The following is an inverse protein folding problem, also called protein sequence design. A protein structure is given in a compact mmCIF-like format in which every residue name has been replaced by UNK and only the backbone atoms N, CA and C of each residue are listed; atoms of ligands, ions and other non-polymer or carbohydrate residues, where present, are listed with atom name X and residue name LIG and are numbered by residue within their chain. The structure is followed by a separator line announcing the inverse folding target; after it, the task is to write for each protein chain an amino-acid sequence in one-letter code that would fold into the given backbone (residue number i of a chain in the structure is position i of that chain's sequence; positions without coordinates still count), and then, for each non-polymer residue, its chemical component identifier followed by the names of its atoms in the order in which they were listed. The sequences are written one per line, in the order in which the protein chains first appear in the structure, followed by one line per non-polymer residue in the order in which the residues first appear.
data_IF_423624676637
#
_entry.id   IF_423624676637
#
_cell.length_a   1.000
_cell.length_b   1.000
_cell.length_c   1.000
_cell.angle_alpha   90.00
_cell.angle_beta   90.00
_cell.angle_gamma   90.00
#
_symmetry.space_group_name_H-M   'P 1'
#
loop_
_entity.id
_entity.type
_entity.pdbx_description
1 polymer ?
#
# COMPACT_ATOMS: atom_id res chain seq x y z
N UNK A 1 -16.55 -3.28 -7.80
CA UNK A 1 -15.99 -4.94 -7.93
C UNK A 1 -15.77 -5.51 -6.09
N UNK A 2 -15.88 -6.79 -6.24
CA UNK A 2 -16.24 -7.10 -4.89
C UNK A 2 -14.79 -7.47 -5.04
N UNK A 3 -14.07 -7.80 -3.41
CA UNK A 3 -13.13 -7.90 -2.90
C UNK A 3 -12.48 -9.50 -3.29
N UNK A 4 -11.46 -10.12 -3.33
CA UNK A 4 -11.69 -11.32 -3.82
C UNK A 4 -10.74 -11.83 -2.38
N UNK A 5 -10.71 -13.41 -1.94
CA UNK A 5 -10.32 -14.03 -0.97
C UNK A 5 -9.11 -13.90 -0.28
N UNK A 6 -7.86 -12.97 -1.48
CA UNK A 6 -6.61 -12.74 -0.91
C UNK A 6 -6.65 -11.84 0.57
N UNK A 7 -6.04 -12.38 1.37
CA UNK A 7 -6.22 -11.27 2.90
C UNK A 7 -5.46 -10.62 3.04
N UNK A 8 -5.84 -9.82 3.59
CA UNK A 8 -4.84 -8.45 3.54
C UNK A 8 -5.18 -8.04 5.11
N UNK A 9 -4.01 -6.84 5.62
CA UNK A 9 -3.84 -6.39 6.98
C UNK A 9 -3.78 -4.78 6.47
N UNK A 10 -4.42 -4.42 7.38
CA UNK A 10 -4.17 -2.41 7.32
C UNK A 10 -4.13 -1.50 8.77
N UNK A 11 -2.84 -0.60 8.30
CA UNK A 11 -2.37 -0.17 9.71
C UNK A 11 -2.95 1.21 9.70
N UNK A 12 -3.57 1.81 10.55
CA UNK A 12 -3.81 3.12 10.61
C UNK A 12 -3.53 3.88 11.60
N UNK A 13 -2.80 4.86 11.30
CA UNK A 13 -1.79 6.01 11.62
C UNK A 13 -2.84 7.07 12.07
N UNK A 14 -3.27 8.14 13.75
CA UNK A 14 -3.92 8.66 14.24
C UNK A 14 -3.58 9.53 15.02
N UNK A 15 -4.29 10.88 14.63
CA UNK A 15 -3.56 11.83 16.45
C UNK A 15 -4.78 11.29 17.35
N UNK A 16 -4.11 11.61 18.39
CA UNK A 16 -4.82 11.71 19.69
C UNK A 16 -6.11 12.25 20.01
N UNK A 17 -7.11 12.20 20.36
CA UNK A 17 -8.34 13.36 20.66
C UNK A 17 -8.08 13.66 21.92
N UNK A 18 -6.90 13.26 22.72
CA UNK A 18 -6.99 13.64 24.45
C UNK A 18 -5.39 14.13 24.39
N UNK A 19 -5.11 14.48 25.07
CA UNK A 19 -3.85 14.96 25.69
C UNK A 19 -3.11 13.78 26.78
N UNK A 20 -1.78 12.51 25.90
CA UNK A 20 -1.51 11.75 26.78
C UNK A 20 -1.32 12.15 28.10
N UNK A 21 -0.33 13.42 28.82
CA UNK A 21 0.71 13.75 29.94
C UNK A 21 -1.39 14.39 31.07
N UNK A 22 -1.81 14.10 30.73
CA UNK A 22 -3.26 13.80 31.62
C UNK A 22 -3.82 12.62 31.49
N UNK A 23 -3.00 11.82 31.53
CA UNK A 23 -3.79 9.79 31.84
C UNK A 23 -3.37 9.69 33.42
N UNK A 24 -4.16 9.20 33.73
CA UNK A 24 -3.59 8.79 34.96
C UNK A 24 -2.33 8.18 35.16
N UNK A 25 -1.66 8.05 36.31
CA UNK A 25 -0.24 7.32 36.60
C UNK A 25 0.16 6.23 36.22
N UNK A 26 1.03 5.50 35.23
CA UNK A 26 0.88 4.05 34.82
C UNK A 26 -0.36 4.07 33.49
N UNK A 27 -1.29 4.67 33.55
CA UNK A 27 -1.51 4.24 31.63
C UNK A 27 -1.37 5.21 30.89
N UNK A 28 -0.73 4.33 29.49
CA UNK A 28 0.01 5.24 28.58
C UNK A 28 -1.38 5.18 27.38
N UNK A 29 -1.00 5.89 26.21
CA UNK A 29 -1.89 6.38 24.76
C UNK A 29 -2.32 4.97 24.50
N UNK A 30 -1.67 3.64 24.63
CA UNK A 30 -2.09 2.37 23.84
C UNK A 30 -3.35 1.77 24.49
N UNK A 31 -2.73 2.03 26.05
CA UNK A 31 -3.78 1.61 26.99
C UNK A 31 -5.30 2.14 26.89
N UNK A 32 -5.10 3.13 26.79
CA UNK A 32 -6.41 4.28 26.53
C UNK A 32 -7.15 4.05 25.30
N UNK A 33 -6.63 3.82 24.38
CA UNK A 33 -6.90 3.38 22.58
C UNK A 33 -7.93 2.02 22.77
N UNK A 34 -6.37 1.08 23.63
CA UNK A 34 -6.94 -0.33 23.30
C UNK A 34 -8.18 -0.42 24.24
N UNK A 35 -8.48 0.58 25.25
CA UNK A 35 -9.68 0.29 26.29
C UNK A 35 -10.69 0.64 25.68
N UNK A 36 -10.60 1.96 24.50
CA UNK A 36 -11.50 2.24 23.70
C UNK A 36 -12.21 1.14 23.07
N UNK A 37 -11.55 0.61 22.19
CA UNK A 37 -11.36 -0.20 20.97
C UNK A 37 -12.42 -1.65 22.00
N UNK A 38 -12.07 -2.07 23.04
CA UNK A 38 -12.43 -3.18 23.73
C UNK A 38 -13.74 -2.54 24.58
N UNK A 39 -14.29 -1.66 24.68
CA UNK A 39 -15.50 -0.64 25.28
C UNK A 39 -16.89 -0.53 24.09
N UNK A 40 -15.60 -1.23 22.98
CA UNK A 40 -17.20 -0.85 21.86
C UNK A 40 -16.97 -2.39 21.49
N UNK A 41 -16.61 -2.85 21.76
CA UNK A 41 -16.71 -4.82 21.72
C UNK A 41 -16.00 -4.89 20.16
N UNK A 42 -14.85 -4.42 20.21
CA UNK A 42 -13.76 -4.98 19.19
C UNK A 42 -12.38 -4.88 19.82
N UNK A 43 -11.82 -6.36 19.56
CA UNK A 43 -11.28 -7.47 20.58
C UNK A 43 -9.84 -6.94 20.05
N UNK A 44 -9.04 -5.66 21.26
CA UNK A 44 -7.84 -5.13 20.96
C UNK A 44 -6.44 -5.76 22.57
N UNK A 45 -5.67 -5.30 22.09
CA UNK A 45 -4.39 -5.44 23.05
C UNK A 45 -3.46 -4.21 22.70
N UNK A 46 -2.55 -3.98 23.33
CA UNK A 46 -1.71 -3.15 23.10
C UNK A 46 0.46 -3.92 22.58
N UNK A 47 0.89 -3.19 22.11
CA UNK A 47 2.38 -4.27 21.26
C UNK A 47 2.63 -5.19 22.65
N UNK A 48 2.74 -4.38 23.71
CA UNK A 48 3.40 -4.92 25.31
C UNK A 48 2.50 -5.84 25.56
N UNK A 49 1.39 -6.10 25.42
CA UNK A 49 0.26 -7.10 25.84
C UNK A 49 0.52 -8.35 24.65
N UNK A 50 0.77 -7.93 23.73
CA UNK A 50 0.76 -9.06 22.57
C UNK A 50 2.10 -9.92 22.87
N UNK A 51 3.58 -8.74 23.15
CA UNK A 51 4.58 -9.28 22.96
C UNK A 51 4.66 -10.17 24.56
N UNK A 52 4.26 -9.79 25.51
CA UNK A 52 4.04 -10.48 26.92
C UNK A 52 3.40 -11.99 26.80
N UNK A 53 2.22 -12.07 25.87
CA UNK A 53 1.56 -13.33 25.48
C UNK A 53 0.92 -13.67 24.00
N UNK A 54 2.16 -13.63 23.37
CA UNK A 54 1.47 -13.94 21.85
C UNK A 54 0.20 -14.98 21.45
N UNK A 55 0.08 -15.81 22.65
CA UNK A 55 -0.55 -16.83 22.25
C UNK A 55 -2.08 -16.40 22.57
N UNK A 56 -2.38 -15.12 22.88
CA UNK A 56 -3.89 -14.38 23.79
C UNK A 56 -3.91 -13.57 22.53
N UNK A 57 -3.07 -12.99 21.14
CA UNK A 57 -3.44 -12.55 20.02
C UNK A 57 -4.23 -13.43 18.99
N UNK A 58 -5.29 -13.20 19.59
CA UNK A 58 -6.37 -14.00 18.91
C UNK A 58 -6.42 -13.54 17.21
N UNK A 59 -7.48 -14.32 16.60
CA UNK A 59 -7.11 -14.25 14.88
C UNK A 59 -8.37 -12.58 14.72
N UNK A 60 -8.92 -12.36 15.57
CA UNK A 60 -9.85 -10.87 15.29
C UNK A 60 -9.62 -9.81 16.44
N UNK A 61 -7.95 -9.53 17.02
CA UNK A 61 -7.31 -9.22 17.66
C UNK A 61 -6.74 -7.59 17.39
N UNK A 62 -7.10 -6.33 17.35
CA UNK A 62 -6.12 -5.30 16.62
C UNK A 62 -4.97 -5.29 17.71
N UNK A 63 -3.74 -4.63 16.91
CA UNK A 63 -2.70 -4.25 17.83
C UNK A 63 -2.47 -3.02 17.76
N UNK A 64 -2.63 -1.96 18.82
CA UNK A 64 -2.15 -0.78 19.16
C UNK A 64 -0.85 -0.21 19.69
N UNK A 65 -0.22 -0.18 18.86
CA UNK A 65 1.61 0.33 18.99
C UNK A 65 2.07 1.25 18.43
N UNK A 66 3.09 2.13 18.49
CA UNK A 66 3.93 3.05 18.45
C UNK A 66 4.47 3.27 17.05
N UNK A 67 4.13 4.22 16.33
CA UNK A 67 4.63 3.92 15.17
C UNK A 67 5.92 4.82 14.76
N UNK A 68 7.07 3.61 14.38
CA UNK A 68 8.83 4.05 14.40
C UNK A 68 8.64 5.50 13.17
N UNK A 69 7.67 5.48 12.55
CA UNK A 69 7.91 7.00 11.97
C UNK A 69 7.33 8.22 12.47
N UNK A 70 6.67 8.37 13.22
CA UNK A 70 5.63 9.68 13.90
C UNK A 70 7.04 9.91 14.81
N UNK A 71 8.53 9.76 14.46
CA UNK A 71 9.61 10.40 14.97
C UNK A 71 9.94 12.01 15.06
N UNK A 72 8.94 12.52 15.94
CA UNK A 72 8.83 14.06 15.96
C UNK A 72 8.21 14.63 17.43
N UNK A 73 8.52 14.65 18.46
CA UNK A 73 7.68 15.06 19.40
C UNK A 73 7.43 16.82 19.22
N UNK A 74 6.55 16.85 18.22
CA UNK A 74 5.89 17.96 18.74
C UNK A 74 5.04 18.25 20.13
N UNK A 75 4.89 19.03 21.07
CA UNK A 75 5.03 19.12 22.29
C UNK A 75 3.16 19.24 22.39
N UNK A 76 2.41 18.91 21.39
CA UNK A 76 0.57 19.00 21.60
C UNK A 76 0.16 17.82 20.20
N UNK A 77 1.38 16.61 19.66
CA UNK A 77 0.91 16.08 18.59
C UNK A 77 1.33 14.65 19.14
N UNK A 78 0.34 13.70 19.47
CA UNK A 78 0.51 12.13 20.34
C UNK A 78 -0.28 11.26 18.91
N UNK A 79 0.43 10.65 18.27
CA UNK A 79 0.16 9.46 17.38
C UNK A 79 0.08 7.92 18.17
N UNK A 80 -0.79 6.82 17.46
CA UNK A 80 -0.65 5.61 17.84
C UNK A 80 -1.10 5.18 16.27
N UNK A 81 -0.53 3.51 16.29
CA UNK A 81 -0.85 2.98 14.76
C UNK A 81 -1.69 2.16 15.12
N UNK A 82 -2.71 1.48 14.63
CA UNK A 82 -3.57 0.46 14.60
C UNK A 82 -3.81 -0.36 13.62
N UNK A 83 -2.90 -1.72 14.31
CA UNK A 83 -2.95 -2.59 12.66
C UNK A 83 -4.32 -3.31 13.06
N UNK A 84 -4.61 -3.71 12.24
CA UNK A 84 -6.03 -4.85 12.06
C UNK A 84 -5.28 -6.35 12.04
N UNK A 85 -6.19 -7.26 12.52
CA UNK A 85 -6.05 -8.46 12.50
C UNK A 85 -5.52 -8.74 10.95
N UNK A 86 -5.70 -10.10 10.75
CA UNK A 86 -5.78 -10.55 9.16
C UNK A 86 -7.23 -10.58 8.26
N UNK A 87 -7.64 -9.79 7.59
CA UNK A 87 -9.01 -9.90 7.04
C UNK A 87 -9.18 -10.19 5.87
N UNK A 88 -10.07 -10.51 4.92
CA UNK A 88 -10.33 -11.28 4.07
C UNK A 88 -11.98 -10.74 3.60
N UNK A 89 -11.88 -10.52 2.40
CA UNK A 89 -12.94 -10.23 1.63
C UNK A 89 -14.19 -9.58 2.35
N UNK A 90 -15.05 -9.45 1.67
CA UNK A 90 -16.56 -8.13 2.33
C UNK A 90 -17.03 -8.17 3.74
N UNK A 91 -16.88 -9.26 4.39
CA UNK A 91 -17.70 -9.43 5.73
C UNK A 91 -16.35 -8.35 6.67
N UNK A 92 -14.67 -8.86 6.36
CA UNK A 92 -13.75 -8.32 6.81
C UNK A 92 -13.57 -6.97 6.79
N UNK A 93 -13.69 -6.89 5.42
CA UNK A 93 -13.49 -5.28 5.14
C UNK A 93 -14.55 -4.28 5.96
N UNK A 94 -16.01 -4.99 6.26
CA UNK A 94 -16.97 -4.21 7.19
C UNK A 94 -16.33 -3.67 8.65
N UNK A 95 -15.45 -4.93 9.15
CA UNK A 95 -14.83 -4.56 10.61
C UNK A 95 -13.88 -4.03 10.32
N UNK A 96 -12.74 -3.66 9.79
CA UNK A 96 -12.40 -2.35 9.05
C UNK A 96 -12.87 -0.75 9.18
N UNK A 97 -13.97 -0.87 8.20
CA UNK A 97 -14.90 0.18 8.19
C UNK A 97 -15.34 0.59 9.68
N UNK A 98 -15.79 -0.35 10.55
CA UNK A 98 -16.53 -0.23 11.65
C UNK A 98 -15.35 0.56 12.84
N UNK A 99 -14.02 -0.06 12.99
CA UNK A 99 -13.22 0.60 13.25
C UNK A 99 -12.50 1.74 13.22
N UNK A 100 -12.91 2.79 11.53
CA UNK A 100 -12.54 3.80 11.00
C UNK A 100 -13.38 4.56 11.84
N UNK A 101 -14.27 4.45 11.79
CA UNK A 101 -15.90 4.73 11.94
C UNK A 101 -15.74 5.16 13.38
N UNK A 102 -15.62 4.36 14.47
CA UNK A 102 -15.19 4.50 15.65
C UNK A 102 -14.51 5.07 15.78
N UNK A 103 -13.22 5.36 15.34
CA UNK A 103 -12.45 6.16 15.36
C UNK A 103 -12.91 7.86 15.42
N UNK A 104 -13.28 8.03 14.26
CA UNK A 104 -13.66 9.17 13.57
C UNK A 104 -14.78 9.98 14.59
N UNK A 105 -15.68 9.12 15.10
CA UNK A 105 -16.98 9.59 16.07
C UNK A 105 -16.46 9.52 17.46
N UNK A 106 -15.06 9.09 17.95
CA UNK A 106 -14.46 9.03 19.05
C UNK A 106 -13.51 10.28 19.14
N UNK A 107 -13.22 10.98 17.97
CA UNK A 107 -12.84 12.45 17.64
C UNK A 107 -10.97 12.34 17.59
N UNK A 108 -10.43 11.15 17.14
CA UNK A 108 -9.41 10.74 16.27
C UNK A 108 -9.45 11.63 14.77
N UNK A 109 -7.93 12.38 14.65
CA UNK A 109 -8.07 12.99 13.47
C UNK A 109 -6.91 12.24 12.86
N UNK A 110 -6.59 12.71 11.67
CA UNK A 110 -5.04 12.50 10.90
C UNK A 110 -4.68 13.75 10.38
N UNK A 111 -3.20 13.95 9.59
CA UNK A 111 -2.84 14.73 9.07
C UNK A 111 -1.73 14.52 8.24
N UNK A 112 -0.60 15.20 7.49
CA UNK A 112 0.26 14.74 6.36
C UNK A 112 1.06 13.79 7.33
N UNK A 113 1.46 13.95 8.49
CA UNK A 113 2.35 12.51 8.63
C UNK A 113 1.71 11.52 8.91
N UNK A 114 0.24 11.62 9.12
CA UNK A 114 -0.10 9.85 9.31
C UNK A 114 -0.59 9.30 8.07
N UNK A 115 0.06 8.29 7.80
CA UNK A 115 -0.55 6.93 6.40
C UNK A 115 -1.29 6.35 6.98
N UNK A 116 -1.92 5.67 5.35
CA UNK A 116 -3.00 4.22 5.54
C UNK A 116 -2.48 3.21 5.06
N UNK A 117 -1.63 2.27 5.64
CA UNK A 117 -0.83 1.22 4.74
C UNK A 117 -2.08 0.08 4.73
N UNK A 118 -1.59 -0.56 3.34
CA UNK A 118 -2.59 -1.90 3.25
C UNK A 118 -1.69 -2.85 2.64
N UNK A 119 -1.09 -3.64 3.84
CA UNK A 119 -0.67 -5.29 2.96
C UNK A 119 -1.72 -5.95 2.56
N UNK A 120 -0.94 -6.73 1.57
CA UNK A 120 -1.86 -7.98 0.56
C UNK A 120 -0.95 -9.13 0.87
N UNK A 121 -1.85 -10.31 1.40
CA UNK A 121 -0.75 -11.79 1.16
C UNK A 121 -0.14 -11.88 -0.38
N UNK A 122 0.70 -12.18 -0.16
CA UNK A 122 1.91 -12.74 -1.68
C UNK A 122 2.34 -13.84 -0.98
N UNK A 123 1.90 -15.07 -0.49
CA UNK A 123 2.31 -16.48 0.09
C UNK A 123 2.75 -17.39 -1.45
N UNK A 124 1.32 -16.26 -2.23
CA UNK A 124 0.86 -17.54 -3.54
C UNK A 124 2.05 -16.79 -5.08
N UNK A 125 2.57 -15.27 -4.20
CA UNK A 125 3.25 -15.19 -5.70
C UNK A 125 4.27 -16.07 -5.84
N UNK A 126 4.35 -16.15 -6.86
CA UNK A 126 5.98 -16.91 -8.08
C UNK A 126 6.76 -15.52 -8.40
N UNK A 127 8.17 -16.26 -8.52
CA UNK A 127 9.04 -14.57 -8.49
C UNK A 127 8.44 -14.11 -10.38
N UNK A 128 7.82 -14.60 -10.70
CA UNK A 128 7.32 -13.99 -12.31
C UNK A 128 6.43 -13.14 -11.42
N UNK A 129 5.52 -13.39 -11.17
CA UNK A 129 4.63 -12.45 -10.47
C UNK A 129 5.17 -11.40 -9.36
N UNK A 130 5.89 -11.61 -8.57
CA UNK A 130 6.63 -10.60 -7.92
C UNK A 130 7.33 -9.60 -9.25
N UNK A 131 8.10 -9.82 -10.36
CA UNK A 131 8.36 -9.01 -10.92
C UNK A 131 7.40 -8.43 -11.80
N UNK A 132 6.74 -8.86 -12.47
CA UNK A 132 5.25 -8.54 -12.91
C UNK A 132 4.95 -7.35 -12.10
N UNK A 133 4.59 -7.80 -10.94
CA UNK A 133 3.86 -6.61 -9.72
C UNK A 133 4.72 -5.24 -9.71
N UNK A 134 6.12 -5.70 -9.55
CA UNK A 134 6.83 -4.38 -9.35
C UNK A 134 6.81 -3.74 -10.66
N UNK A 135 7.08 -4.39 -11.87
CA UNK A 135 6.73 -3.87 -13.33
C UNK A 135 5.82 -2.79 -13.22
N UNK A 136 4.45 -3.49 -13.42
CA UNK A 136 3.51 -2.92 -12.94
C UNK A 136 3.55 -1.69 -12.11
N UNK A 137 3.66 -1.67 -11.14
CA UNK A 137 3.52 -0.43 -10.12
C UNK A 137 4.92 0.51 -10.39
N UNK A 138 5.71 0.06 -11.02
CA UNK A 138 6.80 1.05 -11.28
C UNK A 138 6.34 2.03 -12.64
N UNK A 139 5.62 1.22 -13.24
CA UNK A 139 4.92 1.81 -14.91
C UNK A 139 3.78 2.77 -14.18
N UNK A 140 2.94 2.30 -13.16
CA UNK A 140 1.43 3.36 -12.91
C UNK A 140 1.61 4.03 -11.62
N UNK A 141 2.72 4.09 -10.97
CA UNK A 141 3.16 4.87 -9.72
C UNK A 141 2.44 6.59 -9.88
N UNK A 142 2.59 6.82 -11.31
CA UNK A 142 1.96 8.38 -11.19
C UNK A 142 0.91 8.61 -11.05
N UNK A 143 0.09 7.37 -11.80
CA UNK A 143 -1.61 7.55 -11.89
C UNK A 143 -2.24 7.04 -10.34
N UNK A 144 -1.41 6.03 -9.24
CA UNK A 144 -1.76 6.34 -7.88
C UNK A 144 -1.05 7.24 -7.24
N UNK A 145 0.03 8.78 -7.63
CA UNK A 145 0.24 9.84 -6.98
C UNK A 145 -1.00 10.71 -7.40
N UNK A 146 -2.09 10.39 -8.63
CA UNK A 146 -2.88 11.11 -8.95
C UNK A 146 -4.51 11.09 -7.46
N UNK A 147 -4.31 9.90 -6.90
CA UNK A 147 -4.93 9.27 -6.42
C UNK A 147 -5.05 9.98 -4.52
N UNK A 148 -3.74 10.22 -4.23
CA UNK A 148 -3.56 11.24 -3.11
C UNK A 148 -2.94 11.91 -2.91
N UNK A 149 -2.87 12.98 -1.68
CA UNK A 149 -2.90 14.63 -1.45
C UNK A 149 -1.31 14.97 -2.10
N UNK A 150 -0.95 15.84 -2.16
CA UNK A 150 0.42 16.33 -2.97
C UNK A 150 1.68 15.80 -2.56
N UNK A 151 1.76 15.93 -1.07
CA UNK A 151 2.66 15.64 0.04
C UNK A 151 2.66 13.84 -0.32
N UNK A 152 2.29 13.49 -0.67
CA UNK A 152 2.65 11.76 -0.69
C UNK A 152 2.98 11.53 -2.29
N UNK A 153 2.95 12.52 -3.26
CA UNK A 153 3.55 12.12 -4.67
C UNK A 153 5.24 12.26 -5.03
N UNK A 154 5.34 11.56 -5.85
CA UNK A 154 6.63 11.69 -6.03
C UNK A 154 7.29 11.16 -4.86
N UNK A 155 8.80 11.90 -4.52
CA UNK A 155 9.17 12.09 -3.21
C UNK A 155 8.70 13.10 -2.37
N UNK A 156 8.12 13.32 -2.11
CA UNK A 156 7.60 14.96 -1.62
C UNK A 156 7.72 13.85 0.13
N UNK A 157 7.65 13.41 0.60
CA UNK A 157 7.65 12.85 1.63
C UNK A 157 8.20 11.33 1.91
N UNK A 158 9.50 11.57 2.83
CA UNK A 158 10.21 10.94 3.54
C UNK A 158 9.98 9.65 3.81
N UNK A 159 8.35 9.17 4.17
CA UNK A 159 8.26 8.05 4.81
C UNK A 159 7.12 7.08 3.04
N UNK A 160 7.27 7.85 2.25
CA UNK A 160 6.29 6.59 0.94
C UNK A 160 7.37 7.67 -0.19
N UNK A 161 8.39 7.68 -0.37
CA UNK A 161 9.47 7.64 -1.40
C UNK A 161 9.18 7.07 -2.40
N UNK A 162 9.30 7.52 -3.65
CA UNK A 162 9.05 6.91 -5.09
C UNK A 162 9.71 5.66 -5.55
N UNK A 163 8.84 4.19 -5.60
CA UNK A 163 9.85 3.35 -6.39
C UNK A 163 10.10 3.24 -7.81
N UNK A 164 10.09 4.55 -8.28
CA UNK A 164 10.99 4.50 -9.81
C UNK A 164 11.87 4.94 -9.28
N UNK A 165 13.09 5.15 -10.35
CA UNK A 165 14.17 5.67 -10.66
C UNK A 165 14.30 6.01 -12.45
N UNK A 166 15.75 6.59 -12.64
CA UNK A 166 15.61 7.16 -13.40
C UNK A 166 16.32 6.43 -14.34
N UNK A 167 15.66 5.03 -15.02
CA UNK A 167 16.17 3.92 -16.12
C UNK A 167 14.85 3.49 -17.11
N UNK A 168 15.49 3.18 -18.25
CA UNK A 168 14.36 2.58 -19.19
C UNK A 168 14.10 1.63 -19.11
N UNK A 169 12.97 1.24 -18.95
CA UNK A 169 11.71 0.00 -18.49
C UNK A 169 12.56 -0.60 -19.41
N UNK A 170 13.45 -1.23 -20.28
CA UNK A 170 13.57 -2.34 -21.09
C UNK A 170 14.87 -2.86 -19.81
N UNK A 171 15.31 -1.75 -19.54
CA UNK A 171 16.80 -2.19 -18.40
C UNK A 171 16.54 -2.63 -17.85
N UNK A 172 15.45 -2.09 -16.75
CA UNK A 172 14.34 -2.71 -15.74
C UNK A 172 13.94 -3.87 -15.39
N UNK A 173 13.27 -4.16 -16.66
CA UNK A 173 13.15 -5.53 -16.75
C UNK A 173 14.07 -6.45 -17.06
N UNK A 174 14.75 -5.82 -17.27
CA UNK A 174 16.31 -7.05 -17.93
C UNK A 174 17.09 -7.14 -16.27
N UNK A 175 17.14 -6.34 -15.60
CA UNK A 175 17.38 -5.91 -14.14
C UNK A 175 16.85 -7.65 -13.29
N UNK A 176 15.22 -7.23 -13.35
CA UNK A 176 14.57 -8.10 -12.42
C UNK A 176 14.08 -9.01 -13.32
N UNK A 177 14.78 -9.67 -14.36
CA UNK A 177 14.75 -11.17 -15.21
C UNK A 177 15.86 -12.01 -14.10
N UNK A 178 16.77 -11.23 -13.83
CA UNK A 178 18.07 -11.94 -12.89
C UNK A 178 17.86 -11.61 -11.68
N UNK A 179 16.71 -11.44 -11.22
CA UNK A 179 16.37 -11.72 -9.21
C UNK A 179 15.90 -12.97 -9.17
N UNK A 180 16.13 -13.83 -8.17
CA UNK A 180 15.82 -14.96 -8.07
C UNK A 180 14.79 -15.28 -6.67
N UNK A 181 15.35 -14.04 -5.79
CA UNK A 181 14.79 -13.68 -4.70
C UNK A 181 14.06 -12.30 -4.32
N UNK A 182 12.44 -12.41 -3.70
CA UNK A 182 12.01 -11.04 -3.43
C UNK A 182 13.22 -9.75 -2.79
N UNK A 183 14.45 -10.27 -2.02
CA UNK A 183 16.04 -9.23 -1.41
C UNK A 183 16.66 -9.48 -2.80
N UNK A 184 16.25 -9.57 -3.57
CA UNK A 184 17.48 -9.35 -5.07
C UNK A 184 16.23 -8.46 -5.26
N UNK A 185 15.19 -8.36 -5.76
CA UNK A 185 14.05 -7.41 -6.24
C UNK A 185 14.16 -6.22 -5.43
N UNK A 186 14.03 -6.14 -4.28
CA UNK A 186 14.77 -4.79 -3.24
C UNK A 186 15.93 -4.56 -3.62
N UNK A 187 16.98 -5.01 -3.78
CA UNK A 187 18.52 -4.67 -3.63
C UNK A 187 18.49 -4.47 -5.25
N UNK A 188 18.12 -4.39 -6.55
CA UNK A 188 17.68 -4.07 -7.17
C UNK A 188 17.21 -2.86 -8.06
N UNK A 189 16.01 -2.93 -7.44
CA UNK A 189 14.73 -2.01 -7.12
C UNK A 189 15.54 -0.41 -7.08
N UNK A 190 16.09 -0.76 -5.78
CA UNK A 190 16.29 0.22 -4.27
C UNK A 190 17.71 0.34 -3.58
N UNK A 191 18.75 0.40 -4.75
CA UNK A 191 19.99 0.43 -4.57
C UNK A 191 20.34 1.14 -3.85
N UNK A 192 21.17 0.77 -2.28
CA UNK A 192 21.52 2.06 -0.73
C UNK A 192 19.99 2.21 -0.06
N UNK A 193 18.68 1.33 -0.36
CA UNK A 193 17.97 1.50 0.48
C UNK A 193 17.99 -0.02 1.18
N UNK A 194 18.35 0.06 2.46
CA UNK A 194 18.64 -0.50 3.65
C UNK A 194 17.17 -1.44 3.94
N UNK A 195 16.41 -0.57 4.03
CA UNK A 195 14.72 -1.31 3.98
C UNK A 195 13.67 -0.74 3.38
N UNK A 196 13.04 -1.24 2.29
CA UNK A 196 11.81 -0.87 1.97
C UNK A 196 10.43 0.28 2.38
N UNK A 197 10.27 0.13 3.77
CA UNK A 197 9.37 0.37 4.64
C UNK A 197 9.26 2.09 4.41
N UNK A 198 10.29 2.87 3.99
CA UNK A 198 10.23 4.25 3.68
C UNK A 198 9.77 4.61 2.29
N UNK A 199 9.66 3.67 1.17
CA UNK A 199 8.88 3.78 0.35
C UNK A 199 7.44 3.23 -0.02
N UNK A 200 6.65 3.81 -1.05
CA UNK A 200 5.36 3.70 -1.45
C UNK A 200 5.09 2.72 -1.45
N UNK A 201 6.13 1.39 -1.79
CA UNK A 201 5.91 -0.21 -2.29
C UNK A 201 6.53 -0.74 -1.41
N UNK A 202 6.32 -1.29 -0.07
CA UNK A 202 7.56 -2.23 0.67
C UNK A 202 7.11 -3.49 0.38
N UNK A 203 8.53 -3.84 -0.11
CA UNK A 203 8.77 -5.74 -0.30
C UNK A 203 9.24 -6.54 0.75
N UNK A 204 10.17 -5.94 1.57
CA UNK A 204 10.33 -6.16 2.79
C UNK A 204 9.48 -6.96 3.81
N UNK A 205 8.40 -6.04 3.29
CA UNK A 205 7.07 -6.56 4.04
C UNK A 205 6.93 -8.09 3.86
N UNK A 206 7.58 -8.53 2.67
CA UNK A 206 7.01 -9.94 2.52
C UNK A 206 8.19 -10.99 3.21
N UNK A 207 9.16 -10.81 3.49
CA UNK A 207 10.31 -11.05 4.45
C UNK A 207 9.31 -11.62 6.38
N UNK A 208 9.57 -9.86 6.64
CA UNK A 208 8.98 -9.72 7.68
C UNK A 208 7.39 -10.83 8.16
N UNK A 209 6.18 -10.54 6.95
CA UNK A 209 4.80 -10.52 7.07
C UNK A 209 4.09 -11.89 5.91
N UNK A 210 4.96 -12.23 4.69
CA UNK A 210 4.64 -12.80 3.40
C UNK A 210 3.61 -11.81 3.08
N UNK A 211 4.09 -10.52 2.85
CA UNK A 211 3.08 -9.84 2.25
C UNK A 211 3.71 -8.67 1.20
N UNK A 212 3.09 -7.62 0.05
CA UNK A 212 3.37 -7.14 -0.26
C UNK A 212 2.36 -5.92 -0.08
N UNK A 213 3.45 -4.19 0.47
CA UNK A 213 2.85 -3.60 1.21
C UNK A 213 2.29 -2.26 0.80
N UNK A 214 1.52 -1.38 0.48
CA UNK A 214 1.06 -0.20 -0.45
C UNK A 214 1.14 0.67 1.16
N UNK A 215 2.21 2.07 0.92
CA UNK A 215 2.59 2.74 1.85
C UNK A 215 2.50 4.11 1.27
N UNK A 216 1.68 4.66 0.01
CA UNK A 216 1.53 5.52 -0.59
C UNK A 216 0.44 6.67 0.07
N UNK A 217 -0.72 6.24 0.65
CA UNK A 217 -2.07 7.16 0.81
C UNK A 217 -1.98 7.55 2.26
N UNK A 218 -2.26 9.00 2.04
CA UNK A 218 -2.25 9.87 3.71
C UNK A 218 -3.15 8.81 4.56
N UNK A 219 -3.16 9.42 5.73
CA UNK A 219 -4.13 9.04 6.64
C UNK A 219 -5.45 9.05 6.75
N UNK A 220 -6.36 8.79 6.48
CA UNK A 220 -7.61 8.87 6.60
C UNK A 220 -8.76 8.31 7.15
N UNK A 221 -9.83 8.77 7.93
CA UNK A 221 -10.48 8.00 8.38
C UNK A 221 -12.03 7.75 7.65
N UNK A 222 -12.20 8.30 6.66
CA UNK A 222 -13.09 7.99 5.58
C UNK A 222 -13.54 7.08 5.31
N UNK A 223 -14.55 6.54 5.74
CA UNK A 223 -14.62 4.87 5.41
C UNK A 223 -14.51 4.66 3.99
N UNK A 224 -14.84 5.21 2.28
CA UNK A 224 -15.03 5.51 1.04
C UNK A 224 -13.61 5.37 1.16
N UNK A 225 -12.52 6.07 1.44
CA UNK A 225 -11.34 6.09 0.95
C UNK A 225 -10.77 5.30 1.36
N UNK A 226 -10.86 4.41 2.62
CA UNK A 226 -10.22 3.55 3.05
C UNK A 226 -10.60 2.08 2.25
N UNK A 227 -11.81 2.02 2.25
CA UNK A 227 -12.55 1.07 1.31
C UNK A 227 -11.69 0.77 -0.22
N UNK A 228 -12.06 2.11 -1.04
CA UNK A 228 -11.63 2.50 -2.26
C UNK A 228 -10.02 2.00 -2.58
N UNK A 229 -9.48 2.39 -0.97
CA UNK A 229 -7.32 2.22 -1.11
C UNK A 229 -7.15 0.74 -1.15
N UNK A 230 -7.83 -0.18 0.20
CA UNK A 230 -8.08 -1.55 -0.06
C UNK A 230 -8.58 -2.31 -1.39
N UNK A 231 -9.43 -1.91 -2.09
CA UNK A 231 -9.94 -2.71 -3.06
C UNK A 231 -9.07 -2.38 -3.98
N UNK A 232 -8.63 -1.13 -4.46
CA UNK A 232 -7.48 -0.53 -5.40
C UNK A 232 -6.46 -1.54 -5.55
N UNK A 233 -5.64 -1.48 -4.33
CA UNK A 233 -4.63 -2.32 -4.00
C UNK A 233 -4.50 -3.79 -4.44
N UNK A 234 -5.72 -4.15 -3.58
CA UNK A 234 -5.68 -6.08 -3.94
C UNK A 234 -6.28 -5.76 -5.28
N UNK A 235 -6.80 -5.46 -5.86
CA UNK A 235 -7.73 -5.73 -7.52
C UNK A 235 -6.05 -5.81 -8.28
N UNK A 236 -5.33 -4.50 -7.79
CA UNK A 236 -3.92 -4.08 -8.33
C UNK A 236 -2.95 -5.75 -8.15
N UNK A 237 -2.84 -6.34 -7.08
CA UNK A 237 -2.14 -6.92 -6.68
C UNK A 237 -2.96 -8.46 -7.71
N UNK A 238 -4.06 -8.35 -7.30
CA UNK A 238 -4.61 -9.97 -8.29
C UNK A 238 -3.93 -9.79 -9.76
N UNK A 239 -4.66 -8.64 -10.10
CA UNK A 239 -4.20 -8.37 -11.98
C UNK A 239 -2.84 -8.41 -11.92
N UNK A 240 -1.73 -8.30 -11.26
CA UNK A 240 -0.28 -8.74 -11.28
C UNK A 240 0.48 -10.05 -11.05
N UNK A 241 -0.93 -10.88 -10.58
CA UNK A 241 -0.50 -12.09 -10.35
C UNK A 241 -1.70 -13.28 -11.34
N UNK A 242 -2.58 -12.79 -11.62
CA UNK A 242 -4.04 -13.18 -12.70
C UNK A 242 -3.66 -13.00 -14.31
N UNK A 243 -2.87 -11.91 -14.28
CA UNK A 243 -2.88 -11.51 -16.04
C UNK A 243 -1.71 -11.34 -16.37
N UNK A 244 -0.85 -12.23 -17.56
CA UNK A 244 0.56 -11.71 -17.73
C UNK A 244 0.73 -10.73 -18.70
N UNK A 245 -0.43 -10.00 -18.48
CA UNK A 245 -0.29 -8.31 -19.50
C UNK A 245 0.44 -7.50 -18.51
N UNK A 246 1.19 -6.61 -18.77
CA UNK A 246 1.34 -5.46 -17.84
C UNK A 246 0.09 -4.40 -18.07
N UNK A 247 -0.10 -3.95 -16.79
CA UNK A 247 -1.18 -2.97 -16.66
C UNK A 247 -0.89 -1.73 -17.63
N UNK A 248 0.45 -1.30 -17.35
CA UNK A 248 0.31 -0.03 -18.31
C UNK A 248 0.95 -0.20 -19.83
N UNK A 249 0.76 -1.21 -20.32
CA UNK A 249 0.47 -2.01 -21.64
C UNK A 249 -0.63 -1.71 -22.36
N UNK A 250 -2.02 -1.75 -21.63
CA UNK A 250 -3.01 -1.83 -22.37
C UNK A 250 -3.75 -0.26 -22.42
N UNK A 251 -3.34 0.35 -21.53
CA UNK A 251 -4.04 1.39 -21.22
C UNK A 251 -3.31 3.17 -21.21
N UNK A 252 -1.94 2.97 -22.02
CA UNK A 252 -1.40 4.13 -22.67
C UNK A 252 -1.36 5.25 -21.28
N UNK A 253 -0.88 4.45 -19.72
CA UNK A 253 -0.14 5.82 -19.19
C UNK A 253 1.30 5.34 -19.68
N UNK A 254 1.29 7.04 -19.81
CA UNK A 254 2.36 7.68 -20.03
C UNK A 254 3.19 8.78 -19.19
N UNK A 255 4.77 8.37 -18.92
CA UNK A 255 5.31 9.34 -17.93
C UNK A 255 5.46 10.34 -17.54
N UNK A 256 4.88 10.72 -16.42
CA UNK A 256 4.14 12.44 -15.85
C UNK A 256 5.77 13.44 -15.82
N UNK A 257 6.47 13.55 -16.16
CA UNK A 257 7.76 14.37 -15.97
C UNK A 257 7.42 15.36 -16.57
N UNK A 258 6.60 15.37 -17.53
CA UNK A 258 6.46 16.70 -18.61
C UNK A 258 4.92 17.44 -18.02
N UNK A 259 4.30 16.97 -17.09
CA UNK A 259 2.87 17.46 -16.47
C UNK A 259 2.83 18.26 -15.46
N UNK A 260 4.11 18.65 -15.20
CA UNK A 260 4.49 19.84 -14.06
C UNK A 260 4.08 21.08 -13.67
N UNK A 261 3.66 21.65 -15.57
CA UNK A 261 3.22 22.80 -14.98
C UNK A 261 1.96 23.38 -15.29
N UNK A 262 1.03 22.76 -15.41
CA UNK A 262 -0.51 23.06 -15.09
C UNK A 262 -1.64 22.36 -14.81
N UNK A 263 -1.50 22.44 -13.33
CA UNK A 263 -2.80 22.48 -12.79
C UNK A 263 -3.08 23.23 -11.26
N UNK A 264 -3.82 23.97 -11.18
CA UNK A 264 -4.38 24.49 -9.96
C UNK A 264 -5.32 23.92 -9.23
N UNK A 265 -5.28 24.30 -7.64
CA UNK A 265 -6.00 23.44 -7.23
C UNK A 265 -7.39 23.97 -6.56
N UNK A 266 -8.58 22.24 -6.94
CA UNK A 266 -9.53 22.36 -6.49
C UNK A 266 -10.42 20.70 -5.89
N UNK A 267 -9.91 20.70 -4.59
CA UNK A 267 -10.59 19.70 -3.86
C UNK A 267 -11.80 18.72 -4.04
N UNK A 268 -11.74 17.73 -3.53
CA UNK A 268 -13.20 16.58 -4.04
C UNK A 268 -14.23 16.67 -3.97
N UNK A 269 -15.03 16.61 -5.36
CA UNK A 269 -15.86 15.89 -5.49
C UNK A 269 -16.53 14.41 -6.07
N UNK A 270 -16.38 13.75 -4.80
CA UNK A 270 -16.69 12.31 -4.96
C UNK A 270 -18.30 11.96 -5.46
N UNK A 271 -18.40 12.06 -6.92
CA UNK A 271 -19.25 11.08 -7.70
C UNK A 271 -18.45 10.07 -8.66
N UNK A 272 -18.66 8.93 -7.89
CA UNK A 272 -17.36 8.17 -8.78
C UNK A 272 -17.50 7.95 -9.73
N UNK A 273 -16.36 8.10 -10.63
CA UNK A 273 -15.63 8.43 -11.95
C UNK A 273 -14.60 7.74 -12.28
N UNK A 274 -13.65 7.26 -11.06
CA UNK A 274 -11.97 6.78 -11.70
C UNK A 274 -12.18 5.60 -12.40
N UNK A 275 -13.97 5.39 -12.45
CA UNK A 275 -13.94 3.95 -12.57
C UNK A 275 -14.92 3.94 -14.06
N UNK A 276 -15.17 5.32 -14.79
CA UNK A 276 -16.08 5.61 -15.69
C UNK A 276 -14.90 6.23 -16.51
N UNK A 277 -13.95 6.55 -16.29
CA UNK A 277 -13.24 7.36 -16.89
C UNK A 277 -11.23 7.46 -17.44
N UNK A 278 -11.03 6.08 -16.99
CA UNK A 278 -10.04 5.61 -18.31
C UNK A 278 -10.80 5.99 -19.57
N UNK A 279 -11.91 6.16 -19.40
CA UNK A 279 -12.49 5.44 -20.63
C UNK A 279 -13.06 6.66 -21.95
N UNK A 280 -12.17 8.10 -21.79
CA UNK A 280 -12.78 9.03 -22.62
C UNK A 280 -12.11 10.11 -23.16
N UNK A 281 -10.99 10.12 -23.48
CA UNK A 281 -9.91 11.37 -23.92
C UNK A 281 -9.42 11.26 -25.45
N UNK A 282 -10.51 12.27 -26.21
CA UNK A 282 -9.43 13.04 -27.33
C UNK A 282 -8.85 14.17 -26.91
N UNK A 283 -7.56 14.20 -27.84
CA UNK A 283 -6.74 15.46 -27.57
C UNK A 283 -4.88 15.01 -27.89
N UNK A 284 -4.87 16.05 -28.43
CA UNK A 284 -3.77 15.71 -29.74
C UNK A 284 -2.13 16.43 -29.48
N UNK A 285 -1.16 15.69 -29.75
CA UNK A 285 -0.71 15.01 -30.93
C UNK A 285 0.59 13.89 -31.02
N UNK A 286 0.61 12.68 -30.97
CA UNK A 286 -0.45 12.06 -31.69
C UNK A 286 -0.35 10.33 -31.45
N UNK A 287 -2.02 10.52 -31.54
CA UNK A 287 -2.05 9.12 -30.74
C UNK A 287 -1.18 8.18 -31.22
N UNK A 288 -0.99 8.13 -32.39
CA UNK A 288 -0.03 6.92 -33.14
C UNK A 288 1.34 6.90 -33.20
N UNK A 289 1.96 8.27 -31.98
CA UNK A 289 3.28 8.08 -31.43
C UNK A 289 3.33 7.14 -29.76
N UNK A 290 1.89 7.40 -29.14
CA UNK A 290 1.80 6.86 -27.93
C UNK A 290 1.49 5.34 -28.23
N UNK A 291 0.47 4.80 -29.16
CA UNK A 291 0.11 3.88 -29.39
C UNK A 291 1.67 2.94 -29.91
N UNK A 292 2.98 3.74 -30.60
CA UNK A 292 3.53 3.19 -31.20
C UNK A 292 4.62 2.79 -30.13
N UNK A 293 4.64 3.89 -28.91
CA UNK A 293 5.36 3.45 -27.72
C UNK A 293 5.17 2.36 -27.06
N UNK A 294 3.54 2.19 -26.86
CA UNK A 294 2.71 0.93 -25.78
C UNK A 294 2.79 -0.60 -26.87
N UNK A 295 2.72 -0.22 -27.87
CA UNK A 295 3.00 -1.46 -28.92
C UNK A 295 4.13 -1.71 -29.06
N UNK A 296 5.62 -1.24 -28.97
CA UNK A 296 6.67 -1.12 -29.16
C UNK A 296 7.03 -1.95 -27.98
N UNK A 297 6.77 -1.48 -26.47
CA UNK A 297 7.00 -2.16 -25.21
C UNK A 297 6.52 -3.52 -24.84
N UNK A 298 4.86 -3.60 -25.83
CA UNK A 298 3.99 -4.78 -25.96
C UNK A 298 4.98 -5.70 -26.62
N UNK A 299 5.48 -5.56 -27.59
CA UNK A 299 5.93 -6.18 -28.58
C UNK A 299 7.44 -7.06 -28.54
N UNK A 300 8.55 -6.38 -27.35
CA UNK A 300 9.05 -6.74 -27.01
C UNK A 300 9.19 -7.13 -25.00
N UNK A 301 8.28 -6.92 -24.40
CA UNK A 301 8.13 -7.27 -22.87
C UNK A 301 7.60 -8.57 -22.55
N UNK A 302 6.24 -8.54 -23.80
CA UNK A 302 5.29 -9.25 -23.77
C UNK A 302 5.94 -10.94 -23.84
N UNK A 303 6.86 -11.00 -24.98
CA UNK A 303 7.75 -12.17 -25.06
C UNK A 303 8.91 -12.31 -24.61
N UNK A 304 9.29 -11.43 -23.55
CA UNK A 304 9.99 -12.03 -22.33
C UNK A 304 9.75 -12.38 -21.38
N UNK A 305 8.70 -11.92 -21.08
CA UNK A 305 7.60 -12.64 -20.15
C UNK A 305 7.12 -13.92 -20.23
N UNK A 306 6.68 -14.22 -21.71
CA UNK A 306 6.12 -15.90 -22.00
C UNK A 306 7.12 -16.36 -22.82
N UNK A 307 8.18 -15.91 -22.41
CA UNK A 307 9.35 -16.34 -22.99
C UNK A 307 10.03 -17.34 -21.48
N UNK A 308 9.67 -16.55 -20.40
CA UNK A 308 10.37 -17.71 -18.78
C UNK A 308 8.81 -18.55 -19.08
N UNK A 309 10.25 -20.01 -18.87
CA UNK A 309 9.45 -20.71 -18.52
C UNK A 309 8.76 -21.41 -17.20
N UNK A 310 7.29 -21.26 -17.30
CA UNK A 310 6.34 -21.40 -15.48
C UNK A 310 7.22 -22.80 -14.91
N UNK A 311 8.52 -21.88 -14.70
CA UNK A 311 9.25 -23.30 -13.18
C UNK A 311 8.26 -24.30 -12.93
N UNK A 312 8.52 -25.53 -12.18
CA UNK A 312 8.04 -26.47 -11.18
C UNK A 312 7.51 -25.19 -10.06
N UNK A 313 6.70 -25.06 -9.83
CA UNK A 313 5.92 -24.30 -8.17
C UNK A 313 6.77 -24.02 -7.52
N UNK A 314 7.55 -23.38 -7.23
CA UNK A 314 8.25 -22.93 -5.67
C UNK A 314 8.10 -21.95 -4.91
N UNK A 315 6.79 -22.68 -4.03
CA UNK A 315 6.85 -21.34 -3.15
C UNK A 315 8.44 -21.15 -2.55
N UNK A 316 8.31 -19.73 -2.44
CA UNK A 316 9.33 -19.22 -1.91
C UNK A 316 8.53 -19.74 -0.21
N UNK A 317 10.03 -20.19 0.38
CA UNK A 317 9.26 -20.52 1.72
C UNK A 317 9.49 -18.89 2.86
N UNK A 318 8.19 -18.88 3.40
CA UNK A 318 8.11 -17.73 4.15
C UNK A 318 8.58 -18.34 5.35
N UNK A 319 9.93 -16.87 5.85
CA UNK A 319 10.29 -17.07 7.30
C UNK A 319 8.98 -16.88 8.54
N UNK A 320 8.34 -17.46 8.85
CA UNK A 320 7.55 -17.40 9.88
C UNK A 320 6.03 -16.78 9.67
N UNK A 321 4.90 -17.61 9.78
CA UNK A 321 3.82 -17.79 10.01
C UNK A 321 3.60 -16.18 9.95
N UNK A 322 2.36 -15.00 9.72
CA UNK A 322 1.74 -14.36 10.26
C UNK A 322 1.53 -14.31 11.85
N UNK A 323 1.97 -13.13 12.49
CA UNK A 323 2.07 -12.96 13.68
C UNK A 323 1.30 -11.67 13.70
#
# INVERSE_FOLDING_TARGET
MSLSQRRFGVELEVILPFCPSKLPRGTTRFDKVATLLRQNGIPAMTEDEAKANPRSVGPDVWIVKDDETLGGSCVDFEGVEIVSPILAGERDLKKLLNVTRLLKDTGFTTNFQTGLHVHHEADDLEMEDWRRLMVNYYLTEPAFDRLVQQDRRGDENSHAMSTRRDVDIEALVEELEEAETVEDISNQLFPGVNQTHELKMNVDAFIKHGTVEFRQHEGTLEEEEVEHWVRLTQAFVDHSVDSPELLAVNDGITDPLEAWEEVEDDGPRVQDPLLKRLISLPGPKTRDHYIGVVQHYEGKVSPMLAGIPRGPRTRQPVPGGWS
#
